data_IF_609974470204
#
_entry.id   IF_609974470204
#
_cell.length_a   1.000
_cell.length_b   1.000
_cell.length_c   1.000
_cell.angle_alpha   90.00
_cell.angle_beta   90.00
_cell.angle_gamma   90.00
#
_symmetry.space_group_name_H-M   'P 1'
#
loop_
_entity.id
_entity.type
_entity.pdbx_description
1 polymer ?
#
# COMPACT_ATOMS: atom_id res chain seq x y z
N UNK A 1 4.99 -70.28 -67.35
CA UNK A 1 6.30 -71.27 -67.76
C UNK A 1 7.52 -71.15 -67.37
N UNK A 2 8.18 -72.46 -66.58
CA UNK A 2 9.91 -72.72 -66.35
C UNK A 2 10.12 -71.51 -65.48
N UNK A 3 10.67 -72.48 -64.43
CA UNK A 3 12.45 -72.17 -63.17
C UNK A 3 13.24 -71.98 -63.96
N UNK A 4 14.65 -71.95 -63.30
CA UNK A 4 15.29 -70.85 -62.45
C UNK A 4 16.36 -70.34 -63.08
N UNK A 5 17.75 -70.03 -62.84
CA UNK A 5 18.08 -70.36 -61.24
C UNK A 5 19.10 -69.70 -60.40
N UNK A 6 19.77 -70.45 -59.48
CA UNK A 6 21.20 -69.55 -58.60
C UNK A 6 22.21 -69.00 -59.01
N UNK A 7 23.51 -68.64 -58.25
CA UNK A 7 23.84 -68.85 -56.84
C UNK A 7 24.57 -67.38 -56.40
N UNK A 8 25.16 -67.04 -55.31
CA UNK A 8 26.24 -67.74 -54.61
C UNK A 8 26.81 -66.81 -53.38
N UNK A 9 27.19 -67.21 -52.41
CA UNK A 9 27.80 -66.84 -50.80
C UNK A 9 28.70 -65.99 -50.46
N UNK A 10 28.83 -65.34 -49.23
CA UNK A 10 30.18 -66.15 -48.60
C UNK A 10 29.93 -64.91 -47.47
N UNK A 11 29.42 -64.85 -45.97
CA UNK A 11 30.54 -65.00 -45.07
C UNK A 11 30.60 -63.36 -44.30
N UNK A 12 31.14 -63.26 -42.97
CA UNK A 12 31.26 -63.33 -41.82
C UNK A 12 30.40 -62.47 -40.50
N UNK A 13 30.91 -63.55 -39.69
CA UNK A 13 30.75 -63.40 -38.16
C UNK A 13 30.61 -62.29 -36.97
N UNK A 14 30.48 -62.50 -36.26
CA UNK A 14 30.48 -61.37 -34.95
C UNK A 14 29.83 -59.72 -34.33
N UNK A 15 28.90 -60.50 -33.50
CA UNK A 15 29.38 -60.60 -31.91
C UNK A 15 28.85 -59.55 -30.99
N UNK A 16 27.41 -59.55 -30.17
CA UNK A 16 28.08 -58.85 -28.60
C UNK A 16 27.03 -59.10 -27.47
N UNK A 17 26.79 -59.77 -26.88
CA UNK A 17 26.17 -59.95 -25.68
C UNK A 17 25.58 -58.75 -24.80
N UNK A 18 23.91 -58.11 -24.54
CA UNK A 18 23.79 -56.97 -23.64
C UNK A 18 22.97 -57.69 -23.24
N UNK A 19 22.67 -57.57 -21.45
CA UNK A 19 21.67 -58.57 -20.79
C UNK A 19 20.76 -56.95 -20.51
N UNK A 20 19.38 -57.60 -20.67
CA UNK A 20 17.97 -56.44 -20.56
C UNK A 20 17.46 -57.04 -19.37
N UNK A 21 18.07 -55.84 -18.09
CA UNK A 21 17.33 -55.59 -17.04
C UNK A 21 16.24 -54.97 -17.12
N UNK A 22 15.04 -55.51 -16.22
CA UNK A 22 13.69 -55.26 -16.38
C UNK A 22 13.94 -54.81 -15.34
N UNK A 23 12.82 -53.25 -15.10
CA UNK A 23 12.41 -52.29 -14.10
C UNK A 23 11.34 -52.23 -14.14
N UNK A 24 10.99 -52.44 -12.68
CA UNK A 24 9.07 -52.19 -13.13
C UNK A 24 8.98 -50.75 -12.39
N UNK A 25 7.71 -50.68 -13.32
CA UNK A 25 6.85 -49.46 -13.41
C UNK A 25 6.19 -48.65 -12.03
N UNK A 26 7.40 -47.55 -11.36
CA UNK A 26 6.71 -46.76 -10.08
C UNK A 26 5.83 -45.88 -10.94
N UNK A 27 4.73 -45.40 -10.34
CA UNK A 27 4.11 -44.46 -10.57
C UNK A 27 3.96 -43.53 -9.53
N UNK A 28 5.19 -42.59 -9.54
CA UNK A 28 5.34 -41.30 -8.46
C UNK A 28 3.98 -40.53 -8.79
N UNK A 29 2.87 -40.70 -8.08
CA UNK A 29 1.89 -39.51 -7.80
C UNK A 29 2.68 -37.78 -7.23
N UNK A 30 3.27 -37.33 -8.12
CA UNK A 30 3.59 -35.92 -7.14
C UNK A 30 2.30 -35.46 -7.08
N UNK A 31 1.97 -35.32 -5.54
CA UNK A 31 1.21 -34.27 -4.86
C UNK A 31 1.71 -32.92 -5.43
N UNK A 32 1.27 -32.10 -6.31
CA UNK A 32 1.51 -30.73 -6.01
C UNK A 32 1.05 -30.39 -4.98
N UNK A 33 1.43 -29.86 -3.59
CA UNK A 33 1.35 -29.08 -2.25
C UNK A 33 1.10 -27.44 -3.19
N UNK A 34 -0.03 -26.84 -3.20
CA UNK A 34 -0.26 -25.60 -3.52
C UNK A 34 -0.57 -25.14 -2.18
N UNK A 35 0.67 -24.70 -1.63
CA UNK A 35 0.58 -23.79 -0.44
C UNK A 35 0.25 -22.42 -0.73
N UNK A 36 -1.50 -22.10 -0.73
CA UNK A 36 -1.93 -20.89 -0.83
C UNK A 36 -1.55 -20.00 -0.01
N UNK A 37 -1.11 -18.97 -0.70
CA UNK A 37 -0.33 -17.91 0.04
C UNK A 37 -1.30 -17.00 0.74
N UNK A 38 -2.26 -17.32 1.93
CA UNK A 38 -3.22 -16.69 2.31
C UNK A 38 -2.46 -15.03 2.47
N UNK A 39 -2.90 -14.18 1.93
CA UNK A 39 -2.71 -12.76 2.44
C UNK A 39 -3.82 -12.55 2.96
N UNK A 40 -3.60 -12.29 4.38
CA UNK A 40 -3.91 -11.85 5.54
C UNK A 40 -4.80 -10.78 5.43
N UNK A 41 -6.32 -10.67 5.17
CA UNK A 41 -7.19 -9.76 5.68
C UNK A 41 -7.06 -8.66 6.61
N UNK A 42 -7.37 -7.76 6.28
CA UNK A 42 -7.14 -6.63 7.46
C UNK A 42 -8.39 -7.04 8.45
N UNK A 43 -8.39 -6.90 9.90
CA UNK A 43 -9.23 -7.92 10.77
C UNK A 43 -9.87 -6.07 11.40
N UNK A 44 -10.56 -5.43 10.93
CA UNK A 44 -11.30 -3.93 10.98
C UNK A 44 -12.60 -4.50 12.46
N UNK A 45 -12.85 -5.84 12.59
CA UNK A 45 -13.43 -6.45 14.14
C UNK A 45 -12.32 -5.94 15.72
N UNK A 46 -11.47 -6.58 14.86
CA UNK A 46 -10.32 -6.56 16.00
C UNK A 46 -9.90 -5.23 16.31
N UNK A 47 -9.53 -3.97 15.52
CA UNK A 47 -9.38 -2.74 15.91
C UNK A 47 -10.46 -2.30 16.24
N UNK A 48 -11.31 -2.41 16.08
CA UNK A 48 -12.78 -1.38 16.81
C UNK A 48 -12.65 -1.98 18.41
N UNK A 49 -12.59 -3.27 18.79
CA UNK A 49 -12.39 -3.77 19.76
C UNK A 49 -10.92 -3.00 20.80
N UNK A 50 -9.85 -2.91 20.13
CA UNK A 50 -8.75 -2.38 20.59
C UNK A 50 -9.01 -0.89 20.39
N UNK A 51 -9.72 0.30 19.96
CA UNK A 51 -9.88 1.17 20.17
C UNK A 51 -11.28 1.18 21.45
N UNK A 52 -12.43 0.74 22.01
CA UNK A 52 -12.48 0.38 22.37
C UNK A 52 -11.59 0.42 24.05
N UNK A 53 -11.05 -0.53 23.86
CA UNK A 53 -9.76 -1.38 24.92
C UNK A 53 -9.24 -0.12 25.34
N UNK A 54 -8.20 0.83 24.51
CA UNK A 54 -7.26 1.82 24.45
C UNK A 54 -8.49 2.92 25.10
N UNK A 55 -9.43 3.48 24.22
CA UNK A 55 -9.46 5.24 23.82
C UNK A 55 -11.24 4.60 24.57
N UNK A 56 -11.88 3.83 24.42
CA UNK A 56 -13.06 3.77 25.33
C UNK A 56 -14.16 3.32 24.43
N UNK A 57 -15.37 4.18 24.30
CA UNK A 57 -16.77 3.85 23.57
C UNK A 57 -17.33 4.39 22.38
N UNK A 58 -16.37 5.92 22.62
CA UNK A 58 -16.49 6.78 21.52
C UNK A 58 -14.99 6.70 20.44
N UNK A 59 -14.27 6.15 20.62
CA UNK A 59 -13.42 5.76 19.99
C UNK A 59 -14.09 4.39 19.07
N UNK A 60 -14.85 3.27 19.38
CA UNK A 60 -15.19 2.26 18.85
C UNK A 60 -15.87 2.87 17.75
N UNK A 61 -16.84 3.78 18.12
CA UNK A 61 -17.56 4.38 17.31
C UNK A 61 -16.76 5.26 16.08
N UNK A 62 -16.13 6.03 16.18
CA UNK A 62 -15.25 6.37 15.43
C UNK A 62 -14.90 5.15 14.29
N UNK A 63 -14.20 4.56 14.83
CA UNK A 63 -13.68 2.95 13.79
C UNK A 63 -15.37 2.10 12.97
N UNK A 64 -16.13 2.33 13.74
CA UNK A 64 -17.62 1.96 13.28
C UNK A 64 -17.64 3.02 11.87
N UNK A 65 -17.90 4.17 12.38
CA UNK A 65 -18.03 5.17 11.34
C UNK A 65 -17.14 5.09 10.23
N UNK A 66 -15.57 4.84 10.19
CA UNK A 66 -14.90 4.88 9.11
C UNK A 66 -15.19 3.75 8.04
N UNK A 67 -15.58 2.38 8.74
CA UNK A 67 -15.50 1.27 8.39
C UNK A 67 -17.18 1.09 8.00
N UNK A 68 -18.22 1.90 7.96
CA UNK A 68 -19.25 2.32 7.47
C UNK A 68 -18.57 3.00 6.08
N UNK A 69 -17.95 4.02 6.40
CA UNK A 69 -17.70 4.74 4.61
C UNK A 69 -17.05 4.40 3.96
N UNK A 70 -15.91 3.26 4.20
CA UNK A 70 -15.14 2.07 3.63
C UNK A 70 -16.35 1.02 2.60
N UNK A 71 -16.90 0.84 3.53
CA UNK A 71 -18.15 -0.22 2.84
C UNK A 71 -18.91 0.79 1.87
N UNK A 72 -19.19 1.69 2.27
CA UNK A 72 -19.89 2.47 0.94
C UNK A 72 -18.98 3.22 -0.10
N UNK A 73 -17.92 3.29 0.19
CA UNK A 73 -17.17 3.57 -1.26
C UNK A 73 -16.69 2.34 -2.07
N UNK A 74 -16.80 1.38 -1.32
CA UNK A 74 -16.82 0.31 -2.36
C UNK A 74 -17.58 0.12 -3.51
N UNK A 75 -18.19 0.54 -3.04
CA UNK A 75 -19.13 0.32 -4.65
C UNK A 75 -19.08 1.57 -5.73
N UNK A 76 -18.36 2.58 -5.33
CA UNK A 76 -17.42 3.73 -6.64
C UNK A 76 -16.76 3.69 -6.73
N UNK A 77 -16.60 4.37 -8.32
CA UNK A 77 -15.28 4.31 -9.26
C UNK A 77 -14.27 4.97 -7.98
N UNK A 78 -12.45 4.63 -8.49
CA UNK A 78 -11.64 4.80 -8.24
C UNK A 78 -11.60 6.90 -7.44
N UNK A 79 -12.33 7.70 -8.50
CA UNK A 79 -12.15 9.19 -8.10
C UNK A 79 -13.09 9.77 -6.95
N UNK A 80 -14.47 9.03 -7.21
CA UNK A 80 -15.18 9.24 -6.23
C UNK A 80 -14.68 8.52 -4.80
N UNK A 81 -13.85 7.42 -4.43
CA UNK A 81 -13.13 6.95 -3.32
C UNK A 81 -12.14 8.12 -2.81
N UNK A 82 -11.61 8.70 -3.90
CA UNK A 82 -10.42 9.89 -2.85
C UNK A 82 -11.37 11.08 -2.37
N UNK A 83 -12.46 11.53 -3.37
CA UNK A 83 -13.19 12.52 -2.43
C UNK A 83 -13.80 11.76 -1.23
N UNK A 84 -14.29 10.88 -1.09
CA UNK A 84 -15.36 10.41 0.31
C UNK A 84 -14.19 10.02 1.19
N UNK A 85 -12.53 9.70 1.02
CA UNK A 85 -11.92 9.45 1.63
C UNK A 85 -11.58 10.97 2.36
N UNK A 86 -11.25 11.79 1.76
CA UNK A 86 -10.34 13.06 1.68
C UNK A 86 -11.87 13.81 2.61
N UNK A 87 -12.62 13.73 2.02
CA UNK A 87 -13.93 14.69 2.63
C UNK A 87 -14.29 13.62 4.35
N UNK A 88 -14.23 12.32 4.47
CA UNK A 88 -14.65 11.63 5.63
C UNK A 88 -13.24 12.28 7.05
N UNK A 89 -12.00 12.38 6.62
CA UNK A 89 -10.89 12.43 7.25
C UNK A 89 -11.33 13.86 7.53
N UNK A 90 -11.22 14.63 6.92
CA UNK A 90 -11.02 16.26 7.01
C UNK A 90 -12.38 17.02 8.07
N UNK A 91 -13.69 15.96 7.67
CA UNK A 91 -14.70 16.57 8.81
C UNK A 91 -14.25 15.93 10.08
N UNK A 92 -13.60 14.28 9.92
CA UNK A 92 -13.76 13.57 11.78
C UNK A 92 -12.84 14.07 12.52
N UNK A 93 -11.81 14.64 11.97
CA UNK A 93 -10.34 14.94 12.83
C UNK A 93 -10.16 16.67 12.24
N UNK A 94 -9.94 16.66 13.75
CA UNK A 94 -9.58 18.24 14.31
C UNK A 94 -8.09 18.35 13.68
N UNK A 95 -7.52 19.64 13.03
CA UNK A 95 -6.39 19.81 13.34
C UNK A 95 -5.52 20.40 13.89
N UNK A 96 -5.00 19.86 14.94
CA UNK A 96 -3.97 20.48 15.95
C UNK A 96 -2.48 19.78 15.80
N UNK A 97 -1.63 20.35 17.11
CA UNK A 97 -0.20 20.16 16.86
C UNK A 97 -0.08 18.63 17.98
N UNK A 98 1.09 18.03 17.40
CA UNK A 98 1.08 16.64 18.14
C UNK A 98 1.32 16.93 19.86
N UNK A 99 2.14 18.21 19.90
CA UNK A 99 2.30 18.81 21.54
C UNK A 99 1.27 18.88 22.13
N UNK A 100 0.13 18.73 21.44
CA UNK A 100 -1.61 18.60 22.11
C UNK A 100 -2.02 17.56 22.16
N UNK A 101 -1.81 16.70 20.98
CA UNK A 101 -2.99 15.74 21.07
C UNK A 101 -1.78 14.45 21.74
N UNK A 102 -0.81 14.66 21.49
CA UNK A 102 0.06 13.27 21.84
C UNK A 102 0.91 13.84 22.68
N UNK A 103 1.47 14.27 23.62
CA UNK A 103 1.88 15.38 24.58
C UNK A 103 3.45 15.23 23.97
N UNK A 104 3.86 14.69 22.62
CA UNK A 104 5.33 14.63 22.27
C UNK A 104 5.19 15.28 20.56
N UNK A 105 6.62 15.88 20.54
CA UNK A 105 6.56 16.24 19.15
C UNK A 105 6.79 15.16 17.82
N UNK A 106 5.83 15.51 16.91
CA UNK A 106 6.49 14.71 15.40
C UNK A 106 6.45 13.32 15.98
N UNK A 107 4.90 13.26 16.31
CA UNK A 107 4.30 11.82 16.51
C UNK A 107 3.50 11.40 15.64
N UNK A 108 4.23 10.60 14.12
CA UNK A 108 3.07 10.20 13.42
C UNK A 108 2.02 8.84 13.88
N UNK A 109 1.00 9.55 14.11
CA UNK A 109 -0.23 8.73 14.57
C UNK A 109 -1.30 7.46 13.13
N UNK A 110 -1.10 6.24 13.99
CA UNK A 110 -1.83 5.33 12.80
C UNK A 110 -3.23 5.40 12.02
N UNK A 111 -4.44 5.04 11.82
CA UNK A 111 -5.29 5.66 11.72
C UNK A 111 -6.25 4.88 12.73
N UNK A 112 -6.59 4.47 13.63
CA UNK A 112 -6.68 3.84 15.25
C UNK A 112 -6.27 5.14 15.71
N UNK A 113 -5.38 5.28 15.88
CA UNK A 113 -4.80 6.76 16.75
C UNK A 113 -5.58 8.09 16.69
N UNK A 114 -5.51 7.81 15.18
CA UNK A 114 -6.20 9.40 14.64
C UNK A 114 -7.81 9.32 14.82
N UNK A 115 -8.08 8.49 14.45
CA UNK A 115 -10.09 8.36 14.50
C UNK A 115 -10.48 8.20 16.05
N UNK A 116 -9.58 7.54 16.86
CA UNK A 116 -9.87 7.53 17.85
C UNK A 116 -9.88 8.98 18.85
N UNK A 117 -8.71 9.83 18.71
CA UNK A 117 -8.31 11.26 18.68
C UNK A 117 -9.34 12.03 18.40
N UNK A 118 -10.07 11.73 17.02
CA UNK A 118 -10.66 12.77 16.59
C UNK A 118 -9.48 14.10 16.33
N UNK A 119 -8.12 13.88 16.26
CA UNK A 119 -7.69 14.76 16.08
C UNK A 119 -6.03 15.07 15.65
N UNK A 120 -5.21 15.40 15.35
CA UNK A 120 -3.87 15.02 14.78
C UNK A 120 -3.12 16.62 13.42
N UNK A 121 -1.86 16.32 13.14
CA UNK A 121 -1.30 16.86 12.41
C UNK A 121 -1.55 16.88 11.05
N UNK A 122 -0.63 16.94 10.38
CA UNK A 122 -0.24 17.16 8.90
C UNK A 122 -0.44 15.82 8.32
N UNK A 123 0.67 14.85 8.79
CA UNK A 123 0.82 13.45 8.84
C UNK A 123 -0.29 12.23 8.89
N UNK A 124 -0.94 12.85 10.01
CA UNK A 124 -2.09 11.70 10.62
C UNK A 124 -3.46 12.18 9.91
N UNK A 125 -3.40 12.69 9.20
CA UNK A 125 -4.56 13.31 8.08
C UNK A 125 -3.91 12.65 6.66
N UNK A 126 -2.49 12.53 6.06
CA UNK A 126 -2.28 11.63 4.64
C UNK A 126 -2.16 10.46 5.27
N UNK A 127 -1.88 9.65 6.50
CA UNK A 127 -1.35 8.38 6.87
C UNK A 127 -2.98 7.95 6.63
N UNK A 128 -3.73 8.20 7.96
CA UNK A 128 -5.12 7.71 7.23
C UNK A 128 -5.96 7.81 6.10
N UNK A 129 -5.76 8.73 4.82
CA UNK A 129 -6.13 8.51 4.04
C UNK A 129 -5.39 7.94 3.16
N UNK A 130 -4.22 7.50 2.91
CA UNK A 130 -3.20 6.54 2.48
C UNK A 130 -4.08 5.43 3.03
N UNK A 131 -4.17 4.89 4.48
CA UNK A 131 -4.47 3.35 4.75
C UNK A 131 -6.05 3.21 3.98
N UNK A 132 -6.76 4.17 4.19
CA UNK A 132 -8.25 4.03 3.65
C UNK A 132 -8.37 4.22 2.13
N UNK A 133 -7.75 4.50 1.54
CA UNK A 133 -7.49 4.09 0.48
C UNK A 133 -6.62 3.09 -0.11
N UNK A 134 -5.54 2.35 0.34
CA UNK A 134 -5.44 0.78 0.16
C UNK A 134 -6.36 0.24 0.92
N UNK A 135 -7.00 0.26 1.61
CA UNK A 135 -8.32 -0.79 2.40
C UNK A 135 -9.52 -0.96 1.13
N UNK A 136 -9.50 0.26 0.46
CA UNK A 136 -10.37 0.56 -1.05
C UNK A 136 -9.97 -0.15 -2.07
N UNK A 137 -8.75 -0.47 -2.20
CA UNK A 137 -8.13 -1.75 -3.18
C UNK A 137 -7.60 -0.48 -4.05
N UNK A 138 -7.34 0.70 -4.02
CA UNK A 138 -6.32 1.74 -4.45
C UNK A 138 -4.88 1.60 -4.70
N UNK A 139 -4.15 0.96 -5.55
CA UNK A 139 -2.62 0.31 -5.79
C UNK A 139 -1.96 1.25 -5.15
N UNK A 140 -0.91 0.52 -4.54
CA UNK A 140 -0.16 1.56 -3.62
C UNK A 140 1.22 2.10 -4.57
N UNK A 141 1.36 1.88 -5.52
CA UNK A 141 1.64 2.63 -6.61
C UNK A 141 1.34 3.95 -7.34
N UNK A 142 0.35 4.09 -7.21
CA UNK A 142 -0.70 5.36 -7.28
C UNK A 142 -0.98 6.26 -5.72
N UNK A 143 -0.36 5.59 -5.08
CA UNK A 143 -0.23 6.60 -3.87
C UNK A 143 1.23 7.14 -3.03
N UNK A 144 1.06 8.61 -2.71
CA UNK A 144 2.58 8.76 -2.00
C UNK A 144 2.18 9.85 -1.04
N UNK A 145 2.65 9.93 0.03
CA UNK A 145 3.24 10.34 1.32
C UNK A 145 3.88 11.38 0.49
N UNK A 146 3.57 12.80 0.88
CA UNK A 146 4.49 13.47 0.24
C UNK A 146 4.86 14.97 1.16
N UNK A 147 6.35 14.70 1.28
CA UNK A 147 6.54 16.08 2.34
C UNK A 147 6.98 17.08 1.81
N UNK A 148 6.36 18.32 2.01
CA UNK A 148 6.49 19.68 1.54
C UNK A 148 6.64 20.60 2.42
N UNK A 149 7.20 21.89 1.88
CA UNK A 149 7.32 22.95 2.37
C UNK A 149 6.39 23.52 1.78
N UNK A 150 5.32 23.96 2.61
CA UNK A 150 3.84 24.86 2.37
C UNK A 150 4.07 26.48 2.53
N UNK A 151 3.94 27.04 1.60
CA UNK A 151 3.93 28.63 1.92
C UNK A 151 2.32 29.24 2.08
N UNK A 152 2.73 29.86 3.89
CA UNK A 152 1.27 29.85 4.65
C UNK A 152 0.92 31.28 5.09
N UNK A 153 0.32 31.85 4.84
CA UNK A 153 -0.04 33.72 5.35
C UNK A 153 -0.41 33.95 3.77
N UNK A 154 -0.13 35.54 4.20
CA UNK A 154 -0.74 36.12 2.53
C UNK A 154 0.61 36.23 1.43
N UNK A 155 -0.17 35.96 0.43
CA UNK A 155 0.83 36.02 -0.70
C UNK A 155 1.94 36.79 -0.88
N UNK A 156 3.20 36.58 -0.96
CA UNK A 156 4.86 37.19 -0.72
C UNK A 156 5.35 37.52 0.79
N UNK A 157 4.31 36.82 2.22
CA UNK A 157 4.62 37.01 3.15
C UNK A 157 6.12 36.24 3.21
N UNK A 158 6.66 35.58 2.63
CA UNK A 158 7.87 34.16 2.72
C UNK A 158 7.45 33.48 3.61
N UNK A 159 6.85 32.93 4.43
CA UNK A 159 6.42 32.32 5.67
C UNK A 159 6.36 30.55 4.94
N UNK A 160 6.83 29.48 5.45
CA UNK A 160 6.80 28.55 4.86
C UNK A 160 6.97 27.59 6.64
N UNK A 161 6.22 26.82 6.10
CA UNK A 161 6.07 25.47 7.05
C UNK A 161 5.95 24.13 6.39
N UNK A 162 6.73 22.99 7.16
CA UNK A 162 6.68 22.01 6.85
C UNK A 162 5.41 21.49 7.12
N UNK A 163 4.59 20.58 6.29
CA UNK A 163 3.45 19.65 5.84
C UNK A 163 3.63 18.75 5.29
N UNK A 164 2.45 17.88 5.52
CA UNK A 164 2.25 16.35 4.45
C UNK A 164 1.10 16.11 4.10
N UNK A 165 1.29 15.80 2.72
CA UNK A 165 -0.34 15.90 1.82
C UNK A 165 0.17 14.27 1.44
N UNK A 166 -1.57 13.68 0.57
CA UNK A 166 -1.59 12.57 -0.14
C UNK A 166 -1.66 12.98 -1.45
N UNK A 167 -0.29 12.51 -2.04
CA UNK A 167 -0.54 12.39 -3.54
C UNK A 167 -1.53 11.11 -4.17
N UNK A 168 -2.38 11.30 -4.90
CA UNK A 168 -2.62 10.31 -6.14
C UNK A 168 -2.41 10.62 -7.58
N UNK A 169 -1.52 9.56 -8.22
CA UNK A 169 -1.36 9.39 -9.36
C UNK A 169 -2.18 8.30 -10.36
N UNK A 170 -3.11 8.73 -11.34
CA UNK A 170 -3.40 8.15 -11.90
C UNK A 170 -2.77 7.20 -12.68
N UNK A 171 -1.38 7.58 -13.21
CA UNK A 171 -0.61 7.15 -14.09
C UNK A 171 0.59 7.12 -13.34
N UNK A 172 2.06 6.40 -13.95
CA UNK A 172 3.21 6.94 -12.85
C UNK A 172 3.59 8.11 -13.19
N UNK A 173 3.52 8.61 -14.63
CA UNK A 173 4.24 9.52 -15.30
C UNK A 173 2.84 10.82 -15.14
N UNK A 174 1.69 10.55 -14.25
CA UNK A 174 0.80 12.07 -14.96
C UNK A 174 1.02 12.66 -13.51
N UNK A 175 0.73 14.30 -13.64
CA UNK A 175 0.64 14.93 -12.51
C UNK A 175 -0.42 14.54 -11.23
N UNK A 176 -0.13 14.45 -10.29
CA UNK A 176 -0.62 14.00 -9.01
C UNK A 176 -1.76 14.96 -8.91
N UNK A 177 -2.78 14.57 -8.11
CA UNK A 177 -4.20 14.53 -7.46
C UNK A 177 -3.45 14.83 -6.01
N UNK A 178 -4.00 16.12 -4.82
CA UNK A 178 -3.26 16.17 -4.15
C UNK A 178 -4.50 16.26 -2.72
N UNK A 179 -4.36 15.31 -2.06
CA UNK A 179 -5.59 15.05 -1.38
C UNK A 179 -4.91 16.27 0.54
N UNK A 180 -5.56 17.05 0.33
CA UNK A 180 -4.72 18.01 1.83
C UNK A 180 -5.84 18.33 3.03
N UNK A 181 -5.63 18.51 4.15
CA UNK A 181 -6.33 18.91 5.56
C UNK A 181 -6.18 20.27 5.40
N UNK A 182 -5.59 20.97 4.65
CA UNK A 182 -5.91 22.74 4.76
C UNK A 182 -6.77 23.46 3.75
N UNK A 183 -6.73 22.61 2.74
CA UNK A 183 -7.64 22.70 1.48
C UNK A 183 -8.39 21.30 1.06
N UNK A 184 -9.38 21.31 1.58
CA UNK A 184 -10.45 19.92 1.13
C UNK A 184 -10.45 19.69 -0.52
N UNK A 185 -10.21 20.57 -1.00
CA UNK A 185 -10.40 20.42 -2.68
C UNK A 185 -9.49 19.59 -2.96
N UNK A 186 -9.93 18.33 -3.91
CA UNK A 186 -8.87 17.77 -4.21
C UNK A 186 -8.43 18.53 -5.77
N UNK A 187 -7.21 18.92 -5.83
CA UNK A 187 -6.58 19.70 -6.92
C UNK A 187 -5.36 18.96 -7.54
N UNK A 188 -4.92 18.96 -8.79
CA UNK A 188 -3.67 19.04 -9.90
C UNK A 188 -2.56 19.64 -8.46
N UNK A 189 -1.55 19.22 -8.42
CA UNK A 189 -0.44 19.63 -8.10
C UNK A 189 -0.02 20.98 -8.61
N UNK A 190 -0.39 21.48 -9.84
CA UNK A 190 0.40 22.66 -10.16
C UNK A 190 -0.89 23.59 -10.49
N UNK A 191 -1.83 23.41 -9.57
CA UNK A 191 -3.34 24.26 -9.01
C UNK A 191 -3.01 24.12 -6.86
N UNK A 192 -1.76 23.96 -6.87
CA UNK A 192 -1.09 24.06 -5.59
C UNK A 192 0.11 24.95 -5.51
N UNK A 193 0.17 25.74 -6.30
CA UNK A 193 1.71 26.84 -6.34
C UNK A 193 2.50 26.87 -5.10
N UNK A 194 1.14 26.98 -3.53
CA UNK A 194 1.49 26.82 -2.17
C UNK A 194 2.48 25.76 -2.02
N UNK A 195 2.88 24.57 -2.54
CA UNK A 195 3.08 23.62 -2.20
C UNK A 195 4.79 23.28 -2.97
N UNK A 196 5.74 22.87 -2.19
CA UNK A 196 6.86 22.97 -2.65
C UNK A 196 7.28 21.15 -1.92
N UNK A 197 7.62 20.46 -2.66
CA UNK A 197 7.45 18.81 -2.78
C UNK A 197 9.04 18.96 -2.40
N UNK A 198 9.32 18.28 -1.44
CA UNK A 198 10.95 17.86 -1.26
C UNK A 198 11.11 16.04 -1.28
N UNK A 199 10.26 15.24 -0.80
CA UNK A 199 9.97 14.15 -0.93
C UNK A 199 9.10 13.40 -1.20
N UNK A 200 8.97 12.16 -1.22
CA UNK A 200 7.47 11.37 -1.13
C UNK A 200 7.88 10.02 -1.08
N UNK A 201 6.58 9.22 -0.25
CA UNK A 201 7.11 7.89 0.04
C UNK A 201 5.60 7.11 0.08
N UNK A 202 5.79 5.64 -0.10
CA UNK A 202 5.04 5.02 0.29
C UNK A 202 5.52 3.39 1.31
N UNK A 203 4.81 2.54 1.27
CA UNK A 203 4.98 1.00 1.39
C UNK A 203 6.63 1.04 0.67
N UNK A 204 6.17 1.13 -0.77
CA UNK A 204 7.11 0.26 -1.66
C UNK A 204 8.56 1.22 -2.08
N UNK A 205 8.33 2.20 -1.93
CA UNK A 205 9.78 3.37 -1.97
C UNK A 205 9.96 4.48 -1.70
N UNK A 206 10.92 5.30 -1.76
CA UNK A 206 10.76 6.70 -1.44
C UNK A 206 11.74 7.28 -2.95
N UNK A 207 11.51 8.60 -2.59
CA UNK A 207 11.21 9.90 -4.11
C UNK A 207 11.87 11.34 -3.76
N UNK A 208 12.85 11.32 -4.15
CA UNK A 208 13.29 12.78 -3.21
C UNK A 208 13.17 13.78 -4.91
N UNK A 209 12.64 14.81 -4.35
CA UNK A 209 12.72 15.98 -5.29
C UNK A 209 11.70 15.97 -6.50
N UNK A 210 10.65 15.22 -6.31
CA UNK A 210 9.92 14.86 -7.27
C UNK A 210 10.18 13.91 -8.51
N UNK A 211 11.68 13.25 -8.17
CA UNK A 211 11.58 11.85 -8.85
C UNK A 211 10.85 10.81 -9.37
N UNK A 212 10.32 10.02 -10.27
CA UNK A 212 9.71 8.87 -10.52
C UNK A 212 10.13 7.92 -10.31
N UNK A 213 11.77 7.84 -10.15
CA UNK A 213 12.55 6.72 -9.45
C UNK A 213 12.50 6.54 -7.71
N UNK A 214 12.59 4.85 -7.49
CA UNK A 214 12.58 4.97 -5.85
C UNK A 214 14.38 5.41 -5.85
N UNK A 215 14.48 5.83 -4.67
CA UNK A 215 16.18 5.85 -4.29
C UNK A 215 16.48 5.49 -3.44
N UNK A 216 15.35 4.88 -2.37
CA UNK A 216 15.60 3.81 -1.25
C UNK A 216 14.32 2.98 -0.38
N UNK A 217 14.61 2.25 0.37
CA UNK A 217 13.08 1.39 0.99
C UNK A 217 13.15 2.76 2.18
N UNK A 218 11.94 3.18 1.94
CA UNK A 218 11.32 3.83 3.12
C UNK A 218 11.75 3.45 4.66
N UNK A 219 11.35 2.31 4.58
CA UNK A 219 11.31 2.02 6.17
C UNK A 219 12.64 1.93 6.75
N UNK A 220 14.10 1.81 6.13
CA UNK A 220 15.22 1.62 6.67
C UNK A 220 15.50 3.47 6.69
N UNK A 221 14.95 4.53 6.01
CA UNK A 221 15.40 5.66 6.19
C UNK A 221 14.34 6.75 6.76
N UNK A 222 12.91 6.36 7.36
CA UNK A 222 12.10 7.02 7.99
C UNK A 222 11.84 6.14 9.28
N UNK A 223 12.15 6.18 9.90
CA UNK A 223 11.91 4.85 11.14
C UNK A 223 10.78 5.66 12.02
N UNK A 224 9.88 7.16 11.89
CA UNK A 224 8.74 7.15 12.18
C UNK A 224 7.71 6.31 11.06
N UNK A 225 7.56 6.12 9.83
CA UNK A 225 7.13 5.68 9.23
C UNK A 225 6.64 3.97 9.43
N UNK A 226 8.04 3.65 9.56
CA UNK A 226 7.95 1.99 10.14
C UNK A 226 7.63 1.67 11.44
N UNK A 227 7.52 2.89 12.47
CA UNK A 227 6.86 2.49 13.46
C UNK A 227 5.19 2.34 13.65
N UNK A 228 5.20 3.44 12.48
CA UNK A 228 3.23 3.22 12.18
C UNK A 228 2.95 2.33 11.59
N UNK A 229 3.74 1.19 10.66
CA UNK A 229 3.35 0.47 9.83
C UNK A 229 3.64 -0.55 10.74
N UNK A 230 4.37 -1.17 11.89
CA UNK A 230 4.38 -2.00 13.17
C UNK A 230 3.29 -1.58 13.81
N UNK A 231 3.19 -0.39 14.38
CA UNK A 231 1.56 -0.15 15.26
C UNK A 231 0.44 -0.96 14.46
N UNK A 232 0.09 -0.41 13.54
CA UNK A 232 -0.99 -0.74 12.83
C UNK A 232 -1.06 -2.23 12.59
N UNK A 233 -0.31 -3.07 12.27
CA UNK A 233 0.03 -4.49 12.08
C UNK A 233 -0.44 -5.10 13.72
N UNK A 234 0.06 -4.79 14.85
CA UNK A 234 -0.97 -4.68 16.06
C UNK A 234 -2.26 -4.51 16.08
N UNK A 235 -2.70 -3.55 15.13
CA UNK A 235 -4.25 -3.43 15.13
C UNK A 235 -5.12 -3.96 14.35
N UNK A 236 -4.40 -4.91 13.93
CA UNK A 236 -5.56 -5.41 12.84
C UNK A 236 -5.02 -4.79 11.21
N UNK A 237 -4.38 -3.98 11.27
CA UNK A 237 -4.00 -3.55 9.99
C UNK A 237 -2.65 -3.80 9.14
N UNK A 238 -2.65 -3.94 7.67
CA UNK A 238 -1.06 -4.69 7.26
C UNK A 238 -0.63 -4.04 6.57
#
# INVERSE_FOLDING_TARGET
MRLPPRPHRFRILLGRLASIVRWRTGWAIVGAAVIGLSVATPDLDRMQQIARERYGAAAADSVAAWRRMLADAKAVDEQDRLGRVNTFINRTTAFEDDSVVWNQPDYWATPLETLAKRAGDCEDFAIAKYVSLRLLDVPAEKLRLIYVRASIGAPGSGVSQAHMVLGYYPSPDAEPLILDNLIGDIRPAARRPDLFPVFSFNDQGLWVGGSSSSSADPTTRLSRWRSVLERMRQEGLQ
#
